data_IF_143370011774
#
_entry.id   IF_143370011774
#
_cell.length_a   1.000
_cell.length_b   1.000
_cell.length_c   1.000
_cell.angle_alpha   90.00
_cell.angle_beta   90.00
_cell.angle_gamma   90.00
#
_symmetry.space_group_name_H-M   'P 1'
#
loop_
_entity.id
_entity.type
_entity.pdbx_description
1 polymer ?
#
# COMPACT_ATOMS: atom_id res chain seq x y z
N UNK A 1 30.98 -11.14 -1.08
CA UNK A 1 29.72 -11.98 -0.52
C UNK A 1 28.29 -11.60 -1.29
N UNK A 2 28.04 -12.17 -2.29
CA UNK A 2 26.81 -11.58 -2.51
C UNK A 2 25.63 -11.74 -1.90
N UNK A 3 24.51 -10.87 -1.76
CA UNK A 3 23.02 -11.35 -0.68
C UNK A 3 22.68 -12.38 -1.04
N UNK A 4 22.54 -12.93 -0.10
CA UNK A 4 21.38 -13.80 -0.20
C UNK A 4 20.11 -13.81 -1.08
N UNK A 5 19.53 -15.13 -1.81
CA UNK A 5 18.39 -14.30 -2.38
C UNK A 5 17.33 -13.80 -1.47
N UNK A 6 17.27 -14.27 -0.09
CA UNK A 6 15.98 -13.32 0.56
C UNK A 6 16.57 -12.31 0.95
N UNK A 7 17.96 -11.78 1.18
CA UNK A 7 18.31 -10.44 1.88
C UNK A 7 17.46 -9.49 0.13
N UNK A 8 18.17 -10.55 -1.09
CA UNK A 8 17.90 -9.16 -1.85
C UNK A 8 16.14 -8.98 -2.21
N UNK A 9 15.44 -10.01 -1.89
CA UNK A 9 14.01 -10.14 -2.35
C UNK A 9 12.98 -8.64 -1.11
N UNK A 10 13.85 -9.28 0.09
CA UNK A 10 13.77 -8.28 0.96
C UNK A 10 14.19 -6.75 0.72
N UNK A 11 15.34 -6.51 0.70
CA UNK A 11 15.67 -5.72 0.11
C UNK A 11 14.76 -4.45 -1.31
N UNK A 12 14.60 -5.36 -2.20
CA UNK A 12 13.65 -4.86 -3.31
C UNK A 12 12.03 -5.03 -2.78
N UNK A 13 11.85 -5.15 -2.00
CA UNK A 13 10.44 -5.40 -1.33
C UNK A 13 10.52 -3.66 -0.47
N UNK A 14 11.45 -3.13 0.42
CA UNK A 14 11.58 -2.50 0.85
C UNK A 14 11.57 -1.12 0.42
N UNK A 15 12.22 -0.95 -1.04
CA UNK A 15 12.88 -0.10 -1.90
C UNK A 15 11.46 0.41 -2.43
N UNK A 16 10.83 -0.67 -3.41
CA UNK A 16 9.63 -0.92 -4.43
C UNK A 16 8.45 0.01 -3.18
N UNK A 17 8.45 -0.56 -1.94
CA UNK A 17 7.20 0.09 -1.08
C UNK A 17 7.83 1.55 -0.60
N UNK A 18 8.82 1.78 -0.77
CA UNK A 18 9.24 3.36 -0.19
C UNK A 18 9.01 4.00 -1.49
N UNK A 19 8.98 3.62 -2.95
CA UNK A 19 9.26 4.10 -3.60
C UNK A 19 7.78 4.38 -3.96
N UNK A 20 7.01 3.68 -4.30
CA UNK A 20 5.05 3.19 -3.79
C UNK A 20 4.57 4.55 -3.01
N UNK A 21 5.13 4.48 -2.01
CA UNK A 21 4.64 5.47 -0.91
C UNK A 21 4.79 6.53 -0.86
N UNK A 22 6.18 6.98 -1.24
CA UNK A 22 6.66 8.61 -1.49
C UNK A 22 5.86 8.90 -3.02
N UNK A 23 5.68 8.30 -3.91
CA UNK A 23 4.75 8.84 -4.99
C UNK A 23 3.19 9.47 -4.82
N UNK A 24 2.71 8.33 -3.79
CA UNK A 24 1.45 8.50 -3.64
C UNK A 24 1.43 9.63 -2.78
N UNK A 25 1.99 9.78 -1.51
CA UNK A 25 1.88 11.12 -0.74
C UNK A 25 2.28 12.22 -1.53
N UNK A 26 3.21 12.44 -2.40
CA UNK A 26 3.39 13.49 -3.33
C UNK A 26 2.14 13.92 -3.80
N UNK A 27 1.37 12.85 -4.20
CA UNK A 27 0.50 12.87 -5.05
C UNK A 27 -0.89 13.49 -4.03
N UNK A 28 -1.14 12.76 -3.38
CA UNK A 28 -2.01 13.24 -2.26
C UNK A 28 -1.62 15.05 -1.92
N UNK A 29 -0.40 15.15 -1.47
CA UNK A 29 -0.01 16.26 -0.81
C UNK A 29 -0.19 17.92 -2.08
N UNK A 30 -0.02 17.12 -3.50
CA UNK A 30 -0.44 18.30 -4.48
C UNK A 30 -1.96 18.19 -4.61
N UNK A 31 -2.68 17.34 -4.42
CA UNK A 31 -4.59 17.71 -4.23
C UNK A 31 -5.30 18.24 -3.17
N UNK A 32 -3.70 18.26 -1.99
CA UNK A 32 -4.92 18.86 -0.59
C UNK A 32 -4.69 20.74 -1.16
N UNK A 33 -4.09 20.80 -1.96
CA UNK A 33 -3.76 22.71 -2.10
C UNK A 33 -4.75 22.54 -3.30
N UNK A 34 -6.06 22.36 -3.54
CA UNK A 34 -7.14 22.54 -4.75
C UNK A 34 -8.27 22.42 -3.96
N UNK A 35 -9.32 23.11 -4.72
CA UNK A 35 -11.04 22.88 -4.01
C UNK A 35 -11.17 21.54 -3.55
N UNK A 36 -11.82 21.06 -2.96
CA UNK A 36 -12.24 19.92 -2.50
C UNK A 36 -11.18 19.44 -2.41
N UNK A 37 -10.19 19.81 -1.89
CA UNK A 37 -8.67 18.65 -1.66
C UNK A 37 -8.67 17.19 -0.99
N UNK A 38 -9.12 17.76 0.59
CA UNK A 38 -9.75 16.55 1.28
C UNK A 38 -10.49 15.26 0.68
N UNK A 39 -11.33 15.47 -0.14
CA UNK A 39 -12.53 14.53 -0.67
C UNK A 39 -11.85 14.19 -1.47
N UNK A 40 -11.05 14.87 -2.80
CA UNK A 40 -10.33 14.31 -3.66
C UNK A 40 -9.16 13.47 -3.30
N UNK A 41 -8.62 13.78 -2.36
CA UNK A 41 -7.42 13.15 -1.55
C UNK A 41 -8.15 11.25 -1.27
N UNK A 42 -9.06 11.34 -0.83
CA UNK A 42 -9.70 10.46 -0.24
C UNK A 42 -10.52 8.96 -1.26
N UNK A 43 -10.98 9.95 -2.25
CA UNK A 43 -11.26 9.05 -3.49
C UNK A 43 -9.94 8.68 -3.90
N UNK A 44 -8.95 9.90 -4.24
CA UNK A 44 -7.74 8.79 -4.85
C UNK A 44 -7.15 7.73 -4.35
N UNK A 45 -6.64 7.75 -2.93
CA UNK A 45 -6.59 6.83 -1.62
C UNK A 45 -7.15 5.21 -1.73
N UNK A 46 -8.55 6.01 -2.02
CA UNK A 46 -9.68 4.73 -1.82
C UNK A 46 -9.17 4.00 -3.92
N UNK A 47 -9.37 4.96 -4.33
CA UNK A 47 -9.25 4.11 -6.12
C UNK A 47 -7.82 3.38 -6.29
N UNK A 48 -6.56 3.73 -5.45
CA UNK A 48 -5.59 3.37 -6.03
C UNK A 48 -5.77 1.78 -4.72
N UNK A 49 -6.17 1.89 -3.56
CA UNK A 49 -6.19 0.62 -3.06
C UNK A 49 -7.23 -0.94 -3.55
N UNK A 50 -8.45 -0.36 -4.30
CA UNK A 50 -8.80 -1.15 -5.04
C UNK A 50 -8.45 -1.49 -6.41
N UNK A 51 -7.77 -0.60 -6.87
CA UNK A 51 -6.56 -0.85 -8.22
C UNK A 51 -5.50 -1.74 -8.07
N UNK A 52 -4.96 -1.66 -6.74
CA UNK A 52 -3.86 -2.42 -5.99
C UNK A 52 -4.72 -3.77 -5.79
N UNK A 53 -5.62 -4.36 -4.79
CA UNK A 53 -6.75 -5.45 -5.31
C UNK A 53 -6.74 -5.97 -6.20
N UNK A 54 -6.93 -5.10 -7.51
CA UNK A 54 -7.47 -6.33 -8.43
C UNK A 54 -6.01 -6.73 -9.11
N UNK A 55 -5.18 -5.79 -9.13
CA UNK A 55 -3.86 -6.05 -9.61
C UNK A 55 -3.25 -7.67 -8.98
N UNK A 56 -3.49 -7.54 -6.91
CA UNK A 56 -3.21 -8.87 -6.51
C UNK A 56 -4.05 -10.10 -7.16
N UNK A 57 -5.09 -9.93 -7.57
CA UNK A 57 -6.10 -10.55 -8.10
C UNK A 57 -5.57 -11.34 -9.43
N UNK A 58 -5.40 -10.62 -10.46
CA UNK A 58 -4.65 -10.92 -11.57
C UNK A 58 -3.19 -11.61 -11.71
N UNK A 59 -2.40 -11.28 -10.19
CA UNK A 59 -1.35 -11.78 -10.72
C UNK A 59 -1.23 -13.41 -9.97
N UNK A 60 -2.36 -13.41 -8.83
CA UNK A 60 -1.99 -14.84 -8.26
C UNK A 60 -3.50 -15.48 -8.52
N UNK A 61 -4.72 -14.98 -7.63
CA UNK A 61 -5.99 -15.36 -7.69
C UNK A 61 -7.02 -14.13 -6.69
N UNK A 62 -8.16 -13.94 -7.07
CA UNK A 62 -8.91 -13.88 -5.87
C UNK A 62 -9.14 -13.83 -4.58
N UNK A 63 -8.94 -14.93 -4.47
CA UNK A 63 -9.03 -16.06 -2.41
C UNK A 63 -7.48 -15.30 -2.15
N UNK A 64 -6.88 -15.17 -2.75
CA UNK A 64 -5.13 -14.92 -2.27
C UNK A 64 -5.20 -13.48 -2.23
N UNK A 65 -5.21 -12.31 -2.99
CA UNK A 65 -5.64 -11.15 -2.85
C UNK A 65 -6.44 -10.70 -1.73
N UNK A 66 -7.64 -11.32 -1.33
CA UNK A 66 -8.73 -11.26 -0.09
C UNK A 66 -7.84 -11.42 1.14
N UNK A 67 -7.40 -12.80 1.05
CA UNK A 67 -6.33 -12.84 2.30
C UNK A 67 -5.40 -12.19 2.60
N UNK A 68 -4.87 -11.38 1.82
CA UNK A 68 -3.84 -10.13 2.01
C UNK A 68 -4.56 -9.06 2.37
N UNK A 69 -5.30 -9.06 1.62
CA UNK A 69 -6.53 -7.44 2.36
C UNK A 69 -6.55 -7.75 4.07
N UNK A 70 -7.22 -9.28 4.20
CA UNK A 70 -7.59 -9.45 5.71
C UNK A 70 -6.15 -9.22 6.49
N UNK A 71 -4.77 -9.89 6.12
CA UNK A 71 -4.11 -9.69 6.63
C UNK A 71 -3.67 -8.16 7.06
N UNK A 72 -3.92 -7.53 5.89
CA UNK A 72 -3.10 -6.00 6.22
C UNK A 72 -4.30 -5.14 7.29
N UNK A 73 -5.84 -6.06 6.99
CA UNK A 73 -6.37 -5.29 8.53
C UNK A 73 -6.40 -5.60 9.82
N UNK A 74 -5.88 -6.95 9.84
CA UNK A 74 -5.41 -7.52 11.36
C UNK A 74 -4.11 -7.15 11.67
N UNK A 75 -3.15 -6.47 10.89
CA UNK A 75 -2.14 -5.38 11.51
C UNK A 75 -2.62 -4.12 11.50
N UNK A 76 -3.02 -3.61 11.33
CA UNK A 76 -3.50 -2.34 10.97
C UNK A 76 -4.47 -2.09 12.78
N UNK A 77 -4.89 -2.78 12.85
CA UNK A 77 -5.92 -2.79 13.74
C UNK A 77 -4.71 -3.78 15.36
N UNK A 78 -3.91 -4.24 14.91
CA UNK A 78 -2.94 -5.01 15.95
C UNK A 78 -1.54 -3.50 16.04
N UNK A 79 -1.74 -2.51 15.36
CA UNK A 79 -0.85 -2.02 15.04
C UNK A 79 -1.41 -0.47 16.02
N UNK A 80 -2.68 -0.60 16.12
CA UNK A 80 -3.71 0.23 17.26
C UNK A 80 -3.74 -0.16 18.19
N UNK A 81 -3.63 -0.93 18.51
CA UNK A 81 -3.58 -1.63 19.92
C UNK A 81 -2.56 -1.60 20.87
N UNK A 82 -1.35 -1.63 20.19
CA UNK A 82 0.23 -1.26 20.28
C UNK A 82 0.15 0.13 21.43
N UNK A 83 -1.01 1.14 20.53
CA UNK A 83 -1.05 2.58 21.19
C UNK A 83 -1.38 3.47 22.41
N UNK A 84 -1.83 2.07 23.28
CA UNK A 84 -2.84 2.20 24.63
C UNK A 84 -1.78 2.07 26.07
#
# INVERSE_FOLDING_TARGET
MSPEPNEFFATLADEERAAASAHLASRIAGMSDQDDGPIRARIFAASTLIAGAELFANLDSPQAAATQLRRLADRLDAGQAVKH
#
